data_IF_607998507045
#
_entry.id   IF_607998507045
#
_cell.length_a   1.000
_cell.length_b   1.000
_cell.length_c   1.000
_cell.angle_alpha   90.00
_cell.angle_beta   90.00
_cell.angle_gamma   90.00
#
_symmetry.space_group_name_H-M   'P 1'
#
loop_
_entity.id
_entity.type
_entity.pdbx_description
1 polymer ?
#
# COMPACT_ATOMS: atom_id res chain seq x y z
N UNK A 1 -45.85 -11.28 -12.39
CA UNK A 1 -44.41 -12.34 -11.40
C UNK A 1 -43.67 -12.49 -12.10
N UNK A 2 -42.63 -11.67 -13.05
CA UNK A 2 -41.22 -12.38 -13.33
C UNK A 2 -40.64 -12.41 -12.62
N UNK A 3 -40.56 -13.75 -12.48
CA UNK A 3 -39.47 -15.05 -12.35
C UNK A 3 -38.21 -14.47 -11.51
N UNK A 4 -38.42 -14.62 -9.58
CA UNK A 4 -37.49 -14.80 -8.59
C UNK A 4 -36.67 -15.97 -9.45
N UNK A 5 -36.97 -16.59 -9.57
CA UNK A 5 -35.83 -18.38 -9.61
C UNK A 5 -34.97 -17.62 -10.96
N UNK A 6 -35.50 -16.19 -11.91
CA UNK A 6 -34.63 -16.43 -13.35
C UNK A 6 -32.98 -14.97 -12.36
N UNK A 7 -33.50 -14.29 -11.72
CA UNK A 7 -32.39 -13.47 -11.31
C UNK A 7 -31.84 -14.13 -10.06
N UNK A 8 -31.99 -15.32 -9.39
CA UNK A 8 -30.95 -15.90 -8.60
C UNK A 8 -29.93 -16.60 -9.65
N UNK A 9 -29.98 -16.54 -10.68
CA UNK A 9 -29.16 -17.44 -11.53
C UNK A 9 -27.76 -16.27 -11.53
N UNK A 10 -28.27 -15.10 -11.58
CA UNK A 10 -27.69 -13.78 -12.56
C UNK A 10 -26.91 -13.55 -11.46
N UNK A 11 -27.45 -12.91 -10.18
CA UNK A 11 -26.89 -12.39 -9.04
C UNK A 11 -25.27 -13.81 -8.22
N UNK A 12 -25.08 -14.85 -8.63
CA UNK A 12 -24.15 -15.77 -8.22
C UNK A 12 -23.33 -15.81 -9.46
N UNK A 13 -22.56 -15.18 -10.20
CA UNK A 13 -22.24 -15.93 -11.18
C UNK A 13 -20.90 -15.43 -12.13
N UNK A 14 -20.80 -14.42 -11.65
CA UNK A 14 -19.57 -13.61 -12.07
C UNK A 14 -18.64 -13.25 -11.28
N UNK A 15 -17.45 -12.95 -10.94
CA UNK A 15 -16.56 -11.77 -10.08
C UNK A 15 -16.84 -10.72 -10.28
N UNK A 16 -17.50 -10.32 -11.36
CA UNK A 16 -17.74 -8.82 -11.52
C UNK A 16 -19.41 -8.57 -10.60
N UNK A 17 -19.94 -9.35 -10.36
CA UNK A 17 -20.86 -9.22 -8.71
C UNK A 17 -20.25 -9.04 -7.63
N UNK A 18 -19.55 -9.54 -7.29
CA UNK A 18 -18.48 -9.49 -6.16
C UNK A 18 -17.77 -8.13 -6.24
N UNK A 19 -16.79 -7.85 -7.06
CA UNK A 19 -16.36 -6.39 -7.52
C UNK A 19 -17.44 -5.42 -7.40
N UNK A 20 -19.19 -5.45 -7.56
CA UNK A 20 -20.36 -4.24 -7.64
C UNK A 20 -20.18 -4.27 -6.23
N UNK A 21 -19.83 -5.13 -5.58
CA UNK A 21 -20.74 -4.90 -3.83
C UNK A 21 -19.27 -4.53 -3.36
N UNK A 22 -18.12 -4.55 -3.77
CA UNK A 22 -16.60 -4.49 -3.40
C UNK A 22 -16.89 -2.57 -3.51
N UNK A 23 -17.27 -2.50 -4.50
CA UNK A 23 -17.10 -1.24 -4.86
C UNK A 23 -18.38 0.10 -5.06
N UNK A 24 -19.47 -0.66 -4.20
CA UNK A 24 -20.49 -0.07 -3.60
C UNK A 24 -20.68 0.47 -2.03
N UNK A 25 -20.21 1.63 -1.09
CA UNK A 25 -19.72 1.43 0.23
C UNK A 25 -21.00 0.89 0.85
N UNK A 26 -22.45 1.00 0.63
CA UNK A 26 -23.36 0.44 1.77
C UNK A 26 -23.27 -0.92 1.50
N UNK A 27 -22.83 -1.58 0.12
CA UNK A 27 -22.76 -3.16 0.30
C UNK A 27 -21.66 -3.70 0.89
N UNK A 28 -20.71 -2.70 0.55
CA UNK A 28 -19.37 -3.60 0.75
C UNK A 28 -19.44 -3.09 2.54
N UNK A 29 -19.85 -2.29 3.25
CA UNK A 29 -20.37 -2.32 4.82
C UNK A 29 -21.03 -3.62 5.16
N UNK A 30 -22.09 -3.67 4.51
CA UNK A 30 -22.63 -5.26 4.87
C UNK A 30 -21.77 -6.62 4.52
N UNK A 31 -21.12 -6.31 3.45
CA UNK A 31 -19.94 -8.09 3.57
C UNK A 31 -19.45 -7.60 4.48
N UNK A 32 -18.41 -6.38 4.89
CA UNK A 32 -17.74 -6.39 5.86
C UNK A 32 -18.04 -6.73 7.00
N UNK A 33 -19.14 -6.48 7.52
CA UNK A 33 -20.01 -6.99 8.47
C UNK A 33 -20.40 -8.33 8.50
N UNK A 34 -20.25 -9.33 7.38
CA UNK A 34 -20.90 -10.61 7.18
C UNK A 34 -18.99 -11.35 7.30
N UNK A 35 -18.02 -10.93 6.56
CA UNK A 35 -17.08 -11.71 6.84
C UNK A 35 -16.21 -11.04 8.64
N UNK A 36 -16.82 -10.10 8.66
CA UNK A 36 -16.12 -10.45 10.24
C UNK A 36 -16.68 -11.59 10.93
N UNK A 37 -18.40 -11.93 10.88
CA UNK A 37 -18.95 -13.43 11.58
C UNK A 37 -18.30 -13.98 11.00
N UNK A 38 -18.01 -14.59 9.97
CA UNK A 38 -17.09 -15.49 8.66
C UNK A 38 -16.03 -15.55 9.49
N UNK A 39 -15.57 -14.55 9.95
CA UNK A 39 -13.51 -14.87 10.50
C UNK A 39 -12.74 -14.93 9.25
N UNK A 40 -13.17 -13.91 8.16
CA UNK A 40 -12.47 -14.28 6.72
C UNK A 40 -12.59 -12.57 6.79
N UNK A 41 -12.36 -11.51 7.71
CA UNK A 41 -11.76 -9.54 7.16
C UNK A 41 -10.84 -9.53 6.69
N UNK A 42 -9.71 -10.42 7.49
CA UNK A 42 -7.99 -10.34 6.83
C UNK A 42 -8.02 -10.41 5.17
N UNK A 43 -8.75 -11.27 4.57
CA UNK A 43 -9.26 -11.09 3.33
C UNK A 43 -9.63 -9.91 2.60
N UNK A 44 -10.49 -9.10 3.03
CA UNK A 44 -11.33 -7.87 2.79
C UNK A 44 -10.49 -6.75 2.94
N UNK A 45 -9.90 -6.89 4.09
CA UNK A 45 -8.99 -5.67 4.16
C UNK A 45 -7.99 -5.24 3.81
N UNK A 46 -7.01 -6.33 3.54
CA UNK A 46 -5.98 -6.78 2.68
C UNK A 46 -6.18 -6.23 0.97
N UNK A 47 -7.29 -6.75 0.37
CA UNK A 47 -7.76 -6.28 -1.25
C UNK A 47 -8.61 -4.41 -1.16
N UNK A 48 -8.78 -3.96 0.31
CA UNK A 48 -8.66 -2.61 0.31
C UNK A 48 -7.59 -1.91 0.34
N UNK A 49 -6.57 -2.30 0.83
CA UNK A 49 -5.38 -1.86 1.44
C UNK A 49 -4.56 -2.06 -0.11
N UNK A 50 -4.46 -2.83 -0.64
CA UNK A 50 -3.99 -2.94 -2.33
C UNK A 50 -4.68 -2.10 -2.84
N UNK A 51 -5.69 -1.81 -3.13
CA UNK A 51 -6.26 -1.15 -3.92
C UNK A 51 -6.63 0.00 -4.04
N UNK A 52 -6.14 0.56 -2.53
CA UNK A 52 -5.94 2.06 -2.28
C UNK A 52 -4.20 2.53 -2.54
N UNK A 53 -2.88 1.83 -2.04
CA UNK A 53 -2.16 1.95 -2.90
C UNK A 53 -1.65 2.34 -3.79
N UNK A 54 -2.84 1.26 -4.87
CA UNK A 54 -2.50 1.15 -6.53
C UNK A 54 -3.07 2.80 -6.33
N UNK A 55 -4.18 3.18 -6.35
CA UNK A 55 -4.89 4.64 -6.73
C UNK A 55 -3.73 5.79 -5.77
N UNK A 56 -3.26 5.17 -4.87
CA UNK A 56 -2.32 6.48 -4.28
C UNK A 56 -0.69 6.89 -5.41
N UNK A 57 -0.48 5.45 -5.84
CA UNK A 57 0.54 5.42 -6.57
C UNK A 57 -0.10 5.81 -7.84
N UNK A 58 -1.27 5.65 -8.64
CA UNK A 58 -1.27 6.64 -9.84
C UNK A 58 -1.87 7.94 -9.54
N UNK A 59 -2.47 8.79 -8.32
CA UNK A 59 -2.54 10.09 -8.03
C UNK A 59 -1.66 10.55 -7.51
N UNK A 60 0.04 10.35 -7.86
CA UNK A 60 0.89 10.40 -7.59
C UNK A 60 1.48 10.62 -8.73
N UNK A 61 1.62 9.61 -9.95
CA UNK A 61 2.27 9.73 -11.00
C UNK A 61 1.18 10.55 -11.80
N UNK A 62 -0.02 10.96 -11.42
CA UNK A 62 -1.20 11.83 -12.67
C UNK A 62 -0.55 13.45 -12.25
N UNK A 63 -0.23 13.54 -10.68
CA UNK A 63 0.54 14.64 -10.36
C UNK A 63 1.82 15.01 -10.62
N UNK A 64 2.64 14.10 -11.00
CA UNK A 64 3.98 14.21 -12.01
C UNK A 64 4.21 14.41 -12.95
N UNK A 65 3.02 14.05 -13.39
CA UNK A 65 2.71 14.32 -15.34
C UNK A 65 1.79 15.92 -15.27
N UNK A 66 0.84 16.38 -14.62
CA UNK A 66 0.44 17.17 -14.87
C UNK A 66 0.31 18.32 -13.95
N UNK A 67 1.00 18.32 -12.89
CA UNK A 67 1.04 19.67 -11.55
C UNK A 67 2.48 20.16 -11.76
N UNK A 68 2.63 21.52 -11.28
CA UNK A 68 3.58 22.37 -11.22
C UNK A 68 4.83 20.87 -10.28
N UNK A 69 5.63 21.60 -10.15
CA UNK A 69 7.12 20.78 -9.56
C UNK A 69 6.61 21.43 -7.64
N UNK A 70 6.23 22.37 -7.48
CA UNK A 70 5.88 22.79 -6.07
C UNK A 70 4.35 21.90 -5.14
N UNK A 71 3.40 21.72 -6.71
CA UNK A 71 2.47 20.82 -6.18
C UNK A 71 3.12 18.91 -5.82
N UNK A 72 3.80 18.67 -6.79
CA UNK A 72 4.38 17.70 -6.31
C UNK A 72 5.59 17.59 -5.00
N UNK A 73 6.15 18.41 -4.22
CA UNK A 73 6.90 19.01 -3.61
C UNK A 73 5.60 18.88 -2.39
N UNK A 74 4.85 19.50 -2.25
CA UNK A 74 3.48 19.51 -1.30
C UNK A 74 2.90 18.23 -1.09
N UNK A 75 2.81 17.28 -2.34
CA UNK A 75 2.01 16.07 -1.75
C UNK A 75 3.46 15.15 -1.22
N UNK A 76 4.68 15.22 -1.62
CA UNK A 76 5.78 14.22 -1.11
C UNK A 76 5.82 14.96 0.58
N UNK A 77 6.21 15.77 0.59
CA UNK A 77 6.22 16.28 1.83
C UNK A 77 5.31 16.00 2.68
N UNK A 78 3.68 16.30 2.21
CA UNK A 78 2.38 15.79 2.71
C UNK A 78 2.67 14.33 3.54
N UNK A 79 3.16 12.92 2.46
CA UNK A 79 3.10 11.89 2.27
C UNK A 79 4.12 11.64 3.46
N UNK A 80 5.81 12.27 3.45
CA UNK A 80 6.31 11.50 3.97
C UNK A 80 6.32 12.22 5.84
N UNK A 81 5.20 13.15 5.95
CA UNK A 81 4.98 13.25 7.42
C UNK A 81 4.06 12.44 8.44
N UNK A 82 3.27 11.78 7.47
CA UNK A 82 2.36 10.53 8.01
C UNK A 82 3.10 9.06 8.38
N UNK A 83 4.77 9.24 7.99
CA UNK A 83 5.62 8.57 8.80
C UNK A 83 6.30 8.55 9.69
N UNK A 84 6.45 10.14 9.96
CA UNK A 84 7.76 10.85 11.08
C UNK A 84 7.13 11.35 12.27
N UNK A 85 7.23 11.06 13.47
CA UNK A 85 7.06 12.17 14.30
C UNK A 85 7.72 13.56 14.02
N UNK A 86 6.96 14.79 14.05
CA UNK A 86 7.15 15.51 13.51
C UNK A 86 8.60 16.55 13.66
N UNK A 87 9.39 16.36 14.45
CA UNK A 87 10.98 16.49 14.76
C UNK A 87 11.74 16.34 13.88
N UNK A 88 12.23 15.61 13.11
CA UNK A 88 12.95 14.21 12.32
C UNK A 88 13.20 14.74 10.94
N UNK A 89 12.26 15.91 10.43
CA UNK A 89 12.52 15.92 9.08
C UNK A 89 13.53 17.37 8.62
N UNK A 90 14.50 17.47 8.66
CA UNK A 90 15.23 18.40 7.40
C UNK A 90 15.24 18.21 6.31
N UNK A 91 15.20 18.85 5.56
CA UNK A 91 14.55 19.01 3.86
C UNK A 91 15.59 20.39 3.10
N UNK A 92 16.25 20.24 2.69
CA UNK A 92 17.24 20.90 2.41
C UNK A 92 17.01 20.61 0.91
N UNK A 93 16.54 22.01 0.33
CA UNK A 93 16.47 21.94 -0.97
C UNK A 93 17.97 23.16 -1.84
N UNK A 94 18.44 22.22 -3.12
CA UNK A 94 20.21 22.74 -3.22
C UNK A 94 19.44 23.39 -4.51
N UNK A 95 19.09 24.32 -5.22
CA UNK A 95 19.25 25.39 -5.83
C UNK A 95 20.88 25.42 -7.02
N UNK A 96 20.64 24.76 -8.01
CA UNK A 96 21.37 24.98 -9.10
C UNK A 96 21.06 25.57 -10.18
N UNK A 97 22.21 26.62 -10.76
CA UNK A 97 21.95 27.74 -11.66
C UNK A 97 21.96 27.06 -13.18
N UNK A 98 21.63 25.83 -13.15
CA UNK A 98 21.82 25.07 -14.84
C UNK A 98 20.22 24.47 -14.77
N UNK A 99 19.01 25.10 -14.15
CA UNK A 99 17.56 24.49 -14.55
C UNK A 99 16.83 23.34 -13.99
N UNK A 100 18.40 22.05 -13.41
CA UNK A 100 17.48 20.89 -12.60
C UNK A 100 17.71 21.13 -11.34
N UNK A 101 16.46 20.34 -11.27
CA UNK A 101 16.47 20.56 -9.29
C UNK A 101 16.49 19.58 -8.85
N UNK A 102 17.56 19.36 -8.09
CA UNK A 102 17.89 17.30 -7.49
C UNK A 102 16.75 17.74 -6.11
N UNK A 103 16.11 16.67 -5.99
CA UNK A 103 15.72 16.82 -4.24
C UNK A 103 16.37 15.71 -3.76
N UNK A 104 17.25 16.00 -2.75
CA UNK A 104 17.87 15.61 -1.91
C UNK A 104 17.54 15.09 -0.91
N UNK A 105 16.55 13.44 -0.23
CA UNK A 105 16.29 13.48 1.05
C UNK A 105 16.87 12.62 2.17
N UNK A 106 17.74 13.67 3.34
CA UNK A 106 18.40 13.06 4.28
C UNK A 106 17.54 11.81 5.05
N UNK A 107 17.90 11.06 5.05
CA UNK A 107 17.54 10.16 5.90
C UNK A 107 18.33 10.15 7.40
N UNK A 108 18.09 10.74 8.39
CA UNK A 108 18.34 10.22 9.45
C UNK A 108 18.44 9.37 10.01
N UNK A 109 18.62 7.92 10.32
CA UNK A 109 18.11 6.18 10.78
C UNK A 109 18.64 6.90 12.35
N UNK A 110 17.26 6.94 13.28
CA UNK A 110 18.14 6.77 14.44
C UNK A 110 17.85 5.11 15.23
N UNK A 111 18.40 4.16 14.44
CA UNK A 111 19.18 3.10 14.56
C UNK A 111 19.95 3.33 15.54
N UNK A 112 20.77 4.80 15.75
CA UNK A 112 22.09 5.10 15.94
C UNK A 112 21.17 6.04 17.79
N UNK A 113 20.55 5.06 18.49
CA UNK A 113 20.01 5.86 19.66
C UNK A 113 21.12 5.77 20.76
N UNK A 114 21.39 7.04 21.00
CA UNK A 114 22.46 7.34 22.07
C UNK A 114 22.31 6.03 23.12
N UNK A 115 22.77 5.46 23.68
CA UNK A 115 23.47 4.47 24.81
C UNK A 115 24.51 3.87 24.17
N UNK A 116 25.92 4.09 23.92
CA UNK A 116 26.95 3.07 24.15
C UNK A 116 28.10 4.47 23.71
N UNK A 117 28.53 3.83 24.64
CA UNK A 117 29.73 4.11 25.60
C UNK A 117 30.95 5.76 25.76
N UNK A 118 30.23 6.64 25.98
CA UNK A 118 31.24 7.75 26.78
C UNK A 118 30.98 8.53 28.43
N UNK A 119 31.01 6.93 28.93
CA UNK A 119 31.06 6.99 30.75
C UNK A 119 31.83 6.65 31.15
N UNK A 120 33.65 7.35 30.60
CA UNK A 120 34.31 7.28 31.92
C UNK A 120 35.22 8.65 31.48
N UNK A 121 35.87 9.47 32.19
CA UNK A 121 36.16 10.59 32.20
C UNK A 121 37.89 10.65 31.85
N UNK A 122 38.26 11.47 30.91
CA UNK A 122 39.74 12.20 31.03
C UNK A 122 39.61 12.83 29.78
N UNK A 123 39.09 14.18 29.78
CA UNK A 123 38.78 15.33 28.28
C UNK A 123 40.46 16.18 28.47
N UNK A 124 41.56 15.47 28.98
CA UNK A 124 43.00 16.43 29.49
C UNK A 124 43.64 16.14 28.39
N UNK A 125 43.95 15.10 27.14
CA UNK A 125 44.60 15.11 26.15
C UNK A 125 44.16 14.80 24.93
N UNK A 126 43.35 15.41 24.06
CA UNK A 126 43.09 16.08 22.44
C UNK A 126 44.21 16.83 21.76
N UNK A 127 45.27 16.75 21.21
CA UNK A 127 46.06 17.91 20.94
C UNK A 127 45.04 17.90 19.35
N UNK A 128 44.99 19.34 19.22
CA UNK A 128 44.49 20.42 18.03
C UNK A 128 45.59 20.32 16.72
N UNK A 129 45.27 18.96 16.13
CA UNK A 129 46.22 18.85 14.62
C UNK A 129 46.03 18.13 14.49
N UNK A 130 45.75 17.95 12.54
CA UNK A 130 45.31 16.92 11.52
C UNK A 130 44.08 16.27 12.08
N UNK A 131 42.67 17.14 11.01
CA UNK A 131 41.77 15.85 10.50
C UNK A 131 41.73 16.81 9.41
N UNK A 132 42.39 15.59 8.65
CA UNK A 132 41.86 14.94 7.15
C UNK A 132 40.31 14.61 6.77
N UNK A 133 39.64 15.49 6.20
CA UNK A 133 38.20 15.53 5.51
C UNK A 133 37.62 14.50 6.09
N UNK A 134 36.26 15.32 7.17
CA UNK A 134 35.08 15.09 7.35
C UNK A 134 34.02 15.43 6.07
N UNK A 135 34.64 14.47 4.65
CA UNK A 135 33.64 14.74 3.75
C UNK A 135 32.86 13.09 3.47
N UNK A 136 32.72 12.84 4.47
CA UNK A 136 31.55 11.60 4.51
C UNK A 136 29.97 12.51 4.39
N UNK A 137 30.17 12.85 3.26
CA UNK A 137 28.73 13.26 2.36
C UNK A 137 28.73 11.86 1.67
N UNK A 138 28.43 10.83 2.64
CA UNK A 138 27.77 9.32 1.99
C UNK A 138 26.97 9.93 0.90
N UNK A 139 27.57 9.41 -0.13
CA UNK A 139 27.21 9.59 -1.29
C UNK A 139 25.55 10.17 -1.27
N UNK A 140 24.76 11.35 -1.33
CA UNK A 140 23.68 11.58 -1.98
C UNK A 140 23.55 10.80 -3.27
N UNK A 141 22.71 9.69 -3.30
CA UNK A 141 22.54 9.28 -4.50
C UNK A 141 21.22 9.38 -4.47
N UNK A 142 21.57 10.81 -5.40
CA UNK A 142 20.61 11.34 -6.96
C UNK A 142 19.97 10.65 -6.90
N UNK A 143 18.44 10.23 -6.39
CA UNK A 143 17.46 9.35 -7.06
C UNK A 143 17.29 9.80 -8.32
N UNK A 144 17.91 9.33 -9.13
CA UNK A 144 17.81 9.30 -10.61
C UNK A 144 16.45 8.35 -10.55
N UNK A 145 15.32 8.65 -10.71
CA UNK A 145 14.42 8.04 -10.88
C UNK A 145 14.39 7.51 -11.83
N UNK A 146 15.39 6.64 -12.31
CA UNK A 146 15.29 5.26 -13.30
C UNK A 146 14.23 4.95 -14.02
N UNK A 147 14.04 5.01 -15.44
CA UNK A 147 13.18 5.24 -16.26
C UNK A 147 11.81 4.05 -16.33
N UNK A 148 12.23 2.98 -15.43
CA UNK A 148 11.27 1.90 -15.11
C UNK A 148 9.72 1.87 -14.70
N UNK A 149 9.17 2.91 -15.51
CA UNK A 149 7.56 3.08 -15.21
C UNK A 149 7.13 2.01 -14.29
N UNK A 150 7.40 1.29 -14.22
CA UNK A 150 6.75 -0.47 -13.69
C UNK A 150 7.00 -0.25 -11.55
N UNK A 151 7.97 0.29 -11.69
CA UNK A 151 8.37 0.54 -10.36
C UNK A 151 7.71 1.17 -9.44
N UNK A 152 7.88 0.90 -7.88
CA UNK A 152 6.79 0.98 -7.06
C UNK A 152 7.40 2.14 -6.75
N UNK A 153 7.21 3.64 -6.36
CA UNK A 153 8.24 4.98 -6.23
C UNK A 153 8.56 4.81 -4.73
N UNK A 154 9.41 5.08 -4.28
CA UNK A 154 9.89 4.97 -3.31
C UNK A 154 9.44 5.98 -1.80
N UNK A 155 8.66 6.77 -2.21
CA UNK A 155 7.72 7.44 -0.98
C UNK A 155 6.48 5.98 -0.64
N UNK A 156 6.88 5.07 -1.24
CA UNK A 156 4.79 4.16 -1.80
C UNK A 156 5.74 3.13 -0.85
N UNK A 157 7.36 2.83 -0.03
CA UNK A 157 7.79 1.67 0.16
C UNK A 157 7.59 1.35 1.43
N UNK A 158 7.57 2.25 2.61
CA UNK A 158 6.78 1.72 3.84
C UNK A 158 5.20 1.20 3.61
N UNK A 159 4.47 1.71 2.70
CA UNK A 159 2.95 1.19 2.51
C UNK A 159 3.21 -0.06 2.36
N UNK A 160 4.24 -0.59 1.42
CA UNK A 160 4.45 -1.72 0.94
C UNK A 160 4.34 -2.79 1.98
N UNK A 161 5.83 -1.92 2.70
CA UNK A 161 6.51 -3.16 3.95
C UNK A 161 5.03 -2.98 4.96
N UNK A 162 4.47 -2.59 5.58
CA UNK A 162 3.83 -2.11 6.28
C UNK A 162 2.35 -3.55 5.64
N UNK A 163 1.83 -3.50 4.81
CA UNK A 163 0.97 -4.44 3.81
C UNK A 163 1.56 -6.03 3.79
N UNK A 164 2.92 -6.30 4.06
CA UNK A 164 3.52 -7.02 3.91
C UNK A 164 4.03 -7.65 5.49
N UNK A 165 4.13 -6.95 6.20
CA UNK A 165 3.87 -7.46 7.81
C UNK A 165 2.84 -7.61 8.27
N UNK A 166 1.83 -6.82 8.03
CA UNK A 166 0.19 -6.55 8.50
C UNK A 166 -0.18 -8.37 7.91
N UNK A 167 -0.51 -8.44 6.60
CA UNK A 167 -0.96 -9.50 6.16
C UNK A 167 -0.61 -10.56 5.16
N UNK A 168 0.91 -10.57 4.92
CA UNK A 168 1.25 -11.33 4.39
C UNK A 168 2.82 -12.28 5.17
N UNK A 169 2.86 -11.56 5.98
CA UNK A 169 4.30 -12.03 6.69
C UNK A 169 3.42 -13.23 7.75
N UNK A 170 4.48 -14.55 7.94
CA UNK A 170 3.95 -15.89 8.79
C UNK A 170 3.67 -15.24 10.27
N UNK A 171 2.57 -15.43 11.02
CA UNK A 171 2.33 -15.34 12.41
C UNK A 171 1.73 -13.89 12.10
N UNK A 172 1.18 -13.19 11.44
CA UNK A 172 0.73 -11.91 11.19
C UNK A 172 -0.75 -12.63 11.94
N UNK A 173 -1.31 -11.34 13.02
CA UNK A 173 -3.07 -12.06 13.54
C UNK A 173 -4.06 -11.77 12.20
N UNK A 174 -3.52 -10.45 11.04
CA UNK A 174 -4.05 -10.83 9.76
C UNK A 174 -3.67 -11.32 8.15
N UNK A 175 -2.55 -12.44 8.69
CA UNK A 175 -2.21 -13.30 7.58
C UNK A 175 -3.07 -14.07 6.98
N UNK A 176 -3.44 -13.58 5.42
CA UNK A 176 -4.57 -13.99 4.44
C UNK A 176 -3.29 -15.67 4.22
N UNK A 177 -4.98 -16.14 3.65
CA UNK A 177 -4.53 -17.55 3.19
C UNK A 177 -4.12 -17.74 1.71
N UNK A 178 -2.87 -17.50 1.65
CA UNK A 178 -2.06 -17.37 0.25
C UNK A 178 -1.67 -18.69 -0.32
N UNK A 179 -1.10 -19.09 -1.47
CA UNK A 179 -0.60 -19.95 -1.74
C UNK A 179 1.18 -20.17 -1.09
N UNK A 180 1.56 -20.99 -0.99
CA UNK A 180 3.16 -20.57 -0.35
C UNK A 180 4.03 -20.26 -1.66
N UNK A 181 3.80 -20.48 -2.92
CA UNK A 181 4.30 -20.06 -4.04
C UNK A 181 4.38 -18.69 -4.08
N UNK A 182 3.76 -18.11 -4.01
CA UNK A 182 3.30 -16.31 -4.06
C UNK A 182 3.80 -15.63 -2.69
N UNK A 183 3.51 -16.34 -1.37
CA UNK A 183 4.22 -15.92 -0.08
C UNK A 183 5.71 -15.85 -0.18
N UNK A 184 6.50 -16.73 -1.09
CA UNK A 184 7.98 -16.76 -1.45
C UNK A 184 8.19 -15.58 -1.97
N UNK A 185 7.24 -15.42 -3.34
CA UNK A 185 7.47 -13.99 -4.23
C UNK A 185 7.68 -13.05 -3.75
N UNK A 186 6.71 -13.08 -2.98
CA UNK A 186 6.67 -11.41 -2.29
C UNK A 186 7.92 -11.60 -1.39
N UNK A 187 7.84 -12.57 -0.64
CA UNK A 187 8.82 -12.41 0.49
C UNK A 187 10.47 -12.04 0.31
N UNK A 188 11.09 -12.48 -0.66
CA UNK A 188 11.87 -12.49 -1.41
C UNK A 188 12.19 -11.27 -1.94
N UNK A 189 11.02 -10.76 -2.60
CA UNK A 189 11.31 -9.16 -3.17
C UNK A 189 11.29 -8.01 -2.09
N UNK A 190 10.49 -8.20 -0.77
CA UNK A 190 10.60 -7.86 0.18
C UNK A 190 12.01 -7.20 0.72
N UNK A 191 12.23 -8.50 1.07
CA UNK A 191 13.29 -9.28 2.69
C UNK A 191 14.43 -9.28 1.79
N UNK A 192 14.66 -9.54 0.49
CA UNK A 192 16.56 -9.72 -0.12
C UNK A 192 16.00 -8.87 -1.61
N UNK A 193 15.15 -8.35 -1.57
CA UNK A 193 15.01 -7.39 -3.03
C UNK A 193 15.43 -5.88 -2.54
N UNK A 194 16.25 -5.12 -4.26
CA UNK A 194 16.68 -4.17 -3.57
C UNK A 194 15.60 -3.03 -3.65
N UNK A 195 15.14 -2.44 -2.74
CA UNK A 195 14.24 -1.47 -2.20
C UNK A 195 13.66 -0.42 -3.23
N UNK A 196 15.27 -0.19 -4.11
CA UNK A 196 14.97 0.33 -5.41
C UNK A 196 13.77 -0.04 -6.44
N UNK A 197 13.44 -1.30 -6.33
CA UNK A 197 13.42 -1.99 -7.48
C UNK A 197 12.15 -3.14 -7.68
N UNK A 198 11.38 -2.85 -6.42
CA UNK A 198 10.33 -3.36 -6.04
C UNK A 198 8.99 -3.17 -7.03
N UNK A 199 8.20 -3.97 -7.84
CA UNK A 199 7.46 -4.11 -8.84
C UNK A 199 5.82 -3.39 -8.28
N UNK A 200 5.15 -2.73 -8.99
CA UNK A 200 3.82 -1.97 -8.52
C UNK A 200 2.43 -3.47 -8.54
N UNK A 201 3.04 -4.39 -9.18
CA UNK A 201 2.24 -5.64 -9.37
C UNK A 201 2.45 -6.73 -8.30
N UNK A 202 3.21 -6.42 -7.47
CA UNK A 202 3.74 -7.41 -6.30
C UNK A 202 2.72 -8.17 -5.71
N UNK A 203 1.77 -7.17 -5.40
CA UNK A 203 0.74 -7.67 -4.45
C UNK A 203 -0.46 -8.21 -5.47
N UNK A 204 -0.36 -8.38 -6.90
CA UNK A 204 -1.43 -8.68 -7.80
C UNK A 204 -1.85 -10.06 -7.76
N UNK A 205 -0.68 -11.08 -7.73
CA UNK A 205 -0.81 -12.33 -7.25
C UNK A 205 -1.66 -12.72 -5.96
N UNK A 206 -1.18 -12.25 -5.25
CA UNK A 206 -2.09 -12.50 -3.78
C UNK A 206 -3.13 -11.65 -3.82
N UNK A 207 -3.78 -10.52 -4.58
CA UNK A 207 -4.81 -9.91 -4.43
C UNK A 207 -5.82 -10.62 -4.95
N UNK A 208 -5.50 -11.23 -6.14
CA UNK A 208 -6.46 -12.10 -7.17
C UNK A 208 -6.40 -13.98 -6.23
N UNK A 209 -5.72 -14.06 -5.25
CA UNK A 209 -6.59 -15.47 -4.85
C UNK A 209 -7.39 -14.64 -3.49
N UNK A 210 -6.71 -13.95 -3.30
CA UNK A 210 -7.82 -13.53 -2.23
C UNK A 210 -9.00 -13.34 -2.61
N UNK A 211 -9.52 -12.78 -3.56
CA UNK A 211 -10.95 -11.85 -4.18
C UNK A 211 -11.50 -13.21 -4.94
N UNK A 212 -10.73 -14.49 -5.25
CA UNK A 212 -11.24 -15.79 -5.57
C UNK A 212 -11.41 -16.73 -4.21
N UNK A 213 -10.92 -16.36 -2.95
CA UNK A 213 -11.25 -16.88 -1.79
C UNK A 213 -13.11 -15.71 -1.24
N UNK A 214 -12.69 -14.91 -1.24
CA UNK A 214 -14.10 -14.11 -1.23
C UNK A 214 -14.97 -14.67 -1.94
N UNK A 215 -15.16 -14.73 -3.10
CA UNK A 215 -16.36 -15.17 -4.63
C UNK A 215 -16.09 -16.45 -4.12
N UNK A 216 -15.62 -17.82 -3.83
CA UNK A 216 -16.02 -19.28 -3.87
C UNK A 216 -16.21 -19.69 -2.41
N UNK A 217 -15.74 -19.08 -1.22
CA UNK A 217 -16.42 -19.51 0.11
C UNK A 217 -17.12 -18.34 0.46
N UNK A 218 -17.42 -17.24 0.41
CA UNK A 218 -17.67 -16.13 1.48
C UNK A 218 -18.70 -15.52 0.75
N UNK A 219 -18.87 -15.32 -0.59
CA UNK A 219 -19.72 -14.27 -1.11
C UNK A 219 -21.49 -14.85 -1.75
N UNK A 220 -21.06 -16.00 -1.91
CA UNK A 220 -22.32 -16.79 -2.33
C UNK A 220 -23.09 -17.06 -1.07
N UNK A 221 -22.26 -17.50 0.11
CA UNK A 221 -23.25 -17.43 1.80
C UNK A 221 -23.57 -16.13 1.45
N UNK A 222 -23.21 -14.89 2.00
CA UNK A 222 -23.29 -13.80 1.82
C UNK A 222 -24.48 -13.22 1.35
N UNK A 223 -24.70 -13.13 -0.20
CA UNK A 223 -25.94 -13.36 -0.76
C UNK A 223 -26.86 -13.99 -0.29
N UNK A 224 -26.79 -15.38 -0.18
CA UNK A 224 -28.13 -16.28 0.27
C UNK A 224 -29.17 -15.66 1.51
N UNK A 225 -28.05 -15.22 2.54
CA UNK A 225 -28.23 -14.47 3.70
C UNK A 225 -28.57 -12.99 3.52
N UNK A 226 -28.69 -12.45 2.30
CA UNK A 226 -29.16 -11.10 1.64
C UNK A 226 -30.41 -11.34 1.95
N UNK A 227 -30.66 -12.45 1.07
CA UNK A 227 -31.89 -12.59 0.62
C UNK A 227 -33.38 -12.54 0.87
N UNK A 228 -33.10 -12.50 2.26
CA UNK A 228 -34.60 -12.20 2.95
C UNK A 228 -34.74 -10.72 3.76
N UNK A 229 -33.71 -9.81 3.20
CA UNK A 229 -33.31 -8.89 4.05
C UNK A 229 -33.76 -7.58 2.68
N UNK A 230 -35.11 -7.01 2.82
CA UNK A 230 -35.38 -5.70 1.75
C UNK A 230 -34.46 -4.92 0.79
N UNK A 231 -33.27 -4.84 1.83
CA UNK A 231 -32.01 -4.25 0.81
C UNK A 231 -31.72 -4.92 -0.08
N UNK A 232 -31.92 -6.02 -0.01
CA UNK A 232 -31.77 -6.90 -1.16
C UNK A 232 -32.67 -7.09 -3.00
N UNK A 233 -34.12 -6.49 -2.89
CA UNK A 233 -34.70 -6.27 -3.64
C UNK A 233 -34.41 -5.18 -4.21
N UNK A 234 -33.68 -3.88 -3.45
CA UNK A 234 -33.41 -2.77 -3.88
C UNK A 234 -32.03 -3.42 -4.65
N UNK A 235 -31.06 -3.66 -3.94
CA UNK A 235 -30.02 -4.26 -4.84
C UNK A 235 -30.15 -5.01 -6.09
N UNK A 236 -31.49 -5.94 -6.31
CA UNK A 236 -31.65 -6.34 -7.53
C UNK A 236 -31.78 -5.82 -8.25
N UNK A 237 -33.27 -4.74 -8.33
CA UNK A 237 -32.86 -3.35 -9.05
C UNK A 237 -32.07 -2.94 -9.54
N UNK A 238 -31.22 -2.41 -8.98
CA UNK A 238 -29.64 -1.31 -9.06
C UNK A 238 -28.89 -2.26 -10.14
N UNK A 239 -28.22 -3.82 -9.91
CA UNK A 239 -27.60 -4.58 -10.60
C UNK A 239 -27.94 -4.59 -12.33
N UNK A 240 -29.24 -5.14 -12.21
CA UNK A 240 -30.12 -5.27 -13.63
C UNK A 240 -30.32 -3.65 -14.18
N UNK A 241 -30.35 -2.68 -13.64
CA UNK A 241 -30.33 -1.14 -14.48
C UNK A 241 -28.70 -1.23 -15.27
N UNK A 242 -28.01 -1.80 -14.63
CA UNK A 242 -26.08 -1.78 -14.69
C UNK A 242 -25.75 -2.60 -15.99
N UNK A 243 -26.93 -3.15 -16.25
CA UNK A 243 -26.45 -4.40 -17.09
C UNK A 243 -27.51 -3.88 -18.93
N UNK A 244 -27.89 -2.82 -18.55
CA UNK A 244 -29.04 -2.76 -19.54
C UNK A 244 -28.36 -1.52 -20.21
N UNK A 245 -27.15 -0.75 -19.50
CA UNK A 245 -26.81 0.30 -20.54
C UNK A 245 -25.04 -0.13 -20.84
#
# INVERSE_FOLDING_TARGET
>A
MLNMVYLQENLNKSMDSLKFVLDNPELCNEFSKYCTVELCIENLLFHKRVTKLKEEIAEYENIKIHKSKRDIYDYEKNKLSKFKKPDDVRLDLAIHEEGSYDASYGYYNDYYNKQDKYLNGDFSEINTNNHPHLNDYDELRSYKNNTNDNTIPILFLNDVKEIYKKYIARGSIFEINISNAIYQKISNEINNGDDEFIMKDIFDEADNEVLNILYTNIYGKFIKTQQNKKLFNDFELMINKSLEE
#
